data_IF_845556665777
#
_entry.id   IF_845556665777
#
_cell.length_a   1.000
_cell.length_b   1.000
_cell.length_c   1.000
_cell.angle_alpha   90.00
_cell.angle_beta   90.00
_cell.angle_gamma   90.00
#
_symmetry.space_group_name_H-M   'P 1'
#
loop_
_entity.id
_entity.type
_entity.pdbx_description
1 polymer ?
#
# COMPACT_ATOMS: atom_id res chain seq x y z
N UNK A 1 65.03 31.12 5.37
CA UNK A 1 63.60 31.44 5.89
C UNK A 1 63.13 31.71 4.06
N UNK A 2 62.51 30.66 3.77
CA UNK A 2 61.50 31.28 2.45
C UNK A 2 60.07 30.16 3.01
N UNK A 3 58.81 31.25 2.89
CA UNK A 3 57.70 30.49 3.37
C UNK A 3 56.90 30.24 2.15
N UNK A 4 56.92 28.93 1.89
CA UNK A 4 55.66 28.32 0.78
C UNK A 4 54.32 28.86 1.84
N UNK A 5 53.61 29.51 0.88
CA UNK A 5 51.96 29.07 1.32
C UNK A 5 51.32 28.94 0.39
N UNK A 6 50.61 27.84 0.47
CA UNK A 6 50.14 26.83 -0.87
C UNK A 6 48.59 27.15 0.21
N UNK A 7 47.79 27.84 -1.05
CA UNK A 7 45.87 27.97 -0.43
C UNK A 7 45.73 26.83 -1.02
N UNK A 8 45.45 25.91 -0.03
CA UNK A 8 44.02 25.00 -0.18
C UNK A 8 42.70 25.47 0.04
N UNK A 9 42.15 25.68 -1.40
CA UNK A 9 40.90 25.92 -1.52
C UNK A 9 40.02 24.46 -0.83
N UNK A 10 39.88 24.33 0.28
CA UNK A 10 38.17 23.72 0.91
C UNK A 10 37.07 24.52 0.11
N UNK A 11 36.73 23.58 -1.18
CA UNK A 11 35.42 23.09 -1.64
C UNK A 11 34.75 22.15 -0.90
N UNK A 12 33.97 23.12 0.47
CA UNK A 12 32.68 22.53 1.07
C UNK A 12 31.82 22.38 0.19
N UNK A 13 32.33 20.43 -0.21
CA UNK A 13 30.47 19.82 -0.95
C UNK A 13 29.89 19.72 0.28
N UNK A 14 28.90 20.73 0.08
CA UNK A 14 27.45 20.13 0.51
C UNK A 14 27.13 18.73 0.29
N UNK A 15 27.53 17.81 0.73
CA UNK A 15 26.79 16.85 0.46
C UNK A 15 25.83 16.51 1.29
N UNK A 16 24.19 17.18 0.16
CA UNK A 16 22.94 16.42 0.64
C UNK A 16 22.87 15.29 0.60
N UNK A 17 23.63 14.56 1.95
CA UNK A 17 23.45 12.92 1.52
C UNK A 17 21.50 12.46 0.96
N UNK A 18 21.94 12.04 -0.14
CA UNK A 18 21.07 11.60 -0.98
C UNK A 18 20.54 10.05 0.03
N UNK A 19 19.17 10.30 0.32
CA UNK A 19 18.93 8.63 0.75
C UNK A 19 19.21 7.63 -0.57
N UNK A 20 19.56 6.40 0.03
CA UNK A 20 19.69 5.03 -1.14
C UNK A 20 18.46 5.48 -1.24
N UNK A 21 18.02 5.23 -2.86
CA UNK A 21 16.33 4.74 -3.44
C UNK A 21 15.79 3.47 -2.61
N UNK A 22 14.86 3.24 -1.93
CA UNK A 22 14.02 2.27 -1.38
C UNK A 22 13.67 1.21 -1.93
N UNK A 23 13.94 0.03 -1.16
CA UNK A 23 13.95 -1.44 -1.97
C UNK A 23 12.60 -1.43 -1.91
N UNK A 24 12.28 -2.51 -3.43
CA UNK A 24 10.85 -2.73 -3.56
C UNK A 24 9.96 -3.01 -2.71
N UNK A 25 8.59 -2.59 -2.89
CA UNK A 25 7.39 -2.46 -2.12
C UNK A 25 7.39 -3.98 -1.91
N UNK A 26 6.56 -4.81 -0.96
CA UNK A 26 6.53 -6.25 -1.07
C UNK A 26 5.12 -6.55 -0.36
N UNK A 27 4.37 -7.38 -0.85
CA UNK A 27 3.10 -7.56 -0.14
C UNK A 27 3.41 -8.24 1.01
N UNK A 28 2.72 -7.74 2.60
CA UNK A 28 2.25 -8.65 3.92
C UNK A 28 1.38 -9.73 3.74
N UNK A 29 0.53 -10.34 2.88
CA UNK A 29 -0.51 -10.50 2.27
C UNK A 29 -1.63 -9.90 2.79
N UNK A 30 -1.40 -8.51 3.00
CA UNK A 30 -3.18 -7.91 3.20
C UNK A 30 -2.87 -6.41 2.39
N UNK A 31 -1.55 -5.47 1.66
CA UNK A 31 -1.21 -4.40 1.50
C UNK A 31 0.45 -4.71 0.61
N UNK A 32 0.62 -3.65 0.20
CA UNK A 32 2.09 -3.49 -0.37
C UNK A 32 2.80 -2.71 1.06
N UNK A 33 3.95 -2.91 2.02
CA UNK A 33 4.63 -2.56 2.14
C UNK A 33 6.00 -2.05 2.21
N UNK A 34 6.70 -0.95 2.92
CA UNK A 34 7.81 -0.89 3.01
C UNK A 34 8.88 -1.66 2.83
N UNK A 35 10.10 -1.60 2.52
CA UNK A 35 11.45 -2.27 2.37
C UNK A 35 11.10 -2.68 4.26
N UNK A 36 10.94 -1.83 5.14
CA UNK A 36 11.14 -1.90 6.38
C UNK A 36 9.92 -2.81 7.06
N UNK A 37 8.80 -2.95 6.42
CA UNK A 37 7.61 -3.84 6.66
C UNK A 37 6.58 -2.55 7.02
N UNK A 38 6.61 -1.31 6.86
CA UNK A 38 5.73 -0.48 7.32
C UNK A 38 4.74 -0.12 6.34
N UNK A 39 3.76 -0.05 6.32
CA UNK A 39 2.65 0.95 5.09
C UNK A 39 2.65 1.92 4.89
N UNK A 40 2.65 1.90 3.31
CA UNK A 40 2.87 3.26 2.64
C UNK A 40 1.41 4.19 2.88
N UNK A 41 2.02 5.20 3.22
CA UNK A 41 1.40 6.70 3.66
C UNK A 41 1.83 7.44 2.74
N UNK A 42 0.83 8.42 2.53
CA UNK A 42 1.18 9.69 1.69
C UNK A 42 -0.22 10.82 1.01
N UNK A 43 0.41 11.69 0.36
CA UNK A 43 -0.56 12.74 -0.32
C UNK A 43 -0.75 12.12 -1.56
N UNK A 44 -1.06 13.42 -2.69
CA UNK A 44 -0.56 13.19 -3.78
C UNK A 44 -0.54 14.25 -4.14
N UNK A 45 -0.07 14.48 -5.72
CA UNK A 45 0.94 15.07 -6.42
C UNK A 45 0.45 15.03 -7.65
N UNK A 46 0.20 16.22 -8.44
CA UNK A 46 -0.20 15.39 -10.15
C UNK A 46 1.06 16.55 -11.13
N UNK A 47 1.25 15.93 -12.42
CA UNK A 47 1.81 16.37 -13.61
C UNK A 47 0.90 16.72 -14.63
N UNK A 48 0.19 16.98 -14.02
CA UNK A 48 -1.27 17.14 -15.34
C UNK A 48 -1.34 18.88 -15.90
N UNK A 49 -1.19 19.65 -14.61
CA UNK A 49 -0.85 21.17 -15.06
C UNK A 49 0.32 21.50 -15.20
N UNK A 50 0.85 20.98 -14.51
CA UNK A 50 2.31 21.87 -14.70
C UNK A 50 3.61 20.88 -14.05
N UNK A 51 4.63 21.55 -13.67
CA UNK A 51 5.55 20.30 -13.09
C UNK A 51 4.86 20.06 -11.47
N UNK A 52 5.33 18.62 -11.27
CA UNK A 52 5.22 18.56 -10.01
C UNK A 52 6.30 19.12 -8.58
N UNK A 53 6.15 18.66 -7.75
CA UNK A 53 6.36 19.26 -6.24
C UNK A 53 7.89 19.06 -6.69
N UNK A 54 8.63 19.76 -6.00
CA UNK A 54 10.54 19.99 -5.66
C UNK A 54 11.17 18.83 -4.40
N UNK A 55 11.92 18.87 -4.72
CA UNK A 55 13.24 17.94 -3.65
C UNK A 55 12.63 18.45 -2.41
N UNK A 56 12.16 19.89 -2.15
CA UNK A 56 12.27 20.16 -1.06
C UNK A 56 10.70 20.57 -0.56
N UNK A 57 9.66 20.28 -1.03
CA UNK A 57 8.40 20.15 -1.24
C UNK A 57 8.35 18.31 -0.69
N UNK A 58 9.15 17.41 -1.64
CA UNK A 58 9.06 15.92 -1.05
C UNK A 58 9.85 15.54 0.05
N UNK A 59 10.51 16.37 -0.08
CA UNK A 59 11.86 15.88 1.16
C UNK A 59 11.10 16.29 2.94
N UNK A 60 9.63 17.29 2.67
CA UNK A 60 9.06 17.98 3.60
C UNK A 60 8.15 16.97 4.16
N UNK A 61 7.84 16.06 3.30
CA UNK A 61 6.47 15.05 3.34
C UNK A 61 6.72 14.04 4.68
N UNK A 62 7.95 13.54 4.83
CA UNK A 62 8.61 13.15 5.59
C UNK A 62 8.34 13.68 7.51
N UNK A 63 7.96 15.04 7.53
CA UNK A 63 8.10 15.40 9.07
C UNK A 63 6.18 14.95 9.26
N UNK A 64 5.72 14.59 8.15
CA UNK A 64 4.13 14.56 8.63
C UNK A 64 3.84 12.69 8.74
N UNK A 65 4.61 12.01 8.93
CA UNK A 65 4.47 11.04 8.90
C UNK A 65 3.92 10.00 7.80
N UNK A 66 5.17 10.87 6.41
CA UNK A 66 4.64 10.03 5.05
C UNK A 66 5.70 9.61 4.93
N UNK A 67 5.30 8.05 4.18
CA UNK A 67 6.69 7.53 3.38
C UNK A 67 6.67 7.38 1.82
N UNK A 68 5.21 7.72 1.64
CA UNK A 68 4.75 7.67 -0.19
C UNK A 68 4.33 9.10 -0.46
N UNK A 69 4.63 8.73 -1.93
CA UNK A 69 3.34 9.88 -3.01
C UNK A 69 2.71 9.36 -3.93
N UNK A 70 1.64 9.64 -3.62
CA UNK A 70 0.74 9.54 -4.99
C UNK A 70 0.70 10.28 -5.97
N UNK A 71 0.82 10.10 -7.34
CA UNK A 71 1.20 10.79 -8.81
C UNK A 71 0.08 10.36 -9.95
N UNK A 72 -0.42 11.48 -9.85
CA UNK A 72 -1.28 11.74 -10.97
C UNK A 72 -0.63 12.46 -12.11
N UNK A 73 -0.62 11.35 -13.45
CA UNK A 73 1.08 11.52 -14.11
C UNK A 73 0.82 12.27 -15.28
N UNK A 74 -0.23 11.90 -16.28
CA UNK A 74 -1.28 12.20 -17.43
C UNK A 74 -2.35 11.97 -17.60
N UNK A 75 -3.12 13.01 -18.05
CA UNK A 75 -4.74 12.75 -17.87
C UNK A 75 -5.22 12.15 -19.66
N UNK A 76 -5.54 10.90 -19.64
CA UNK A 76 -6.08 10.14 -20.67
C UNK A 76 -6.37 11.67 -21.19
N UNK A 77 -6.56 11.13 -22.97
CA UNK A 77 -6.97 12.31 -23.74
C UNK A 77 -6.39 12.54 -25.01
N UNK A 78 -6.52 13.48 -25.86
CA UNK A 78 -6.11 13.40 -27.53
C UNK A 78 -4.96 13.37 -27.59
N UNK A 79 -4.06 13.37 -26.56
CA UNK A 79 -2.54 13.77 -26.39
C UNK A 79 -2.11 12.58 -26.13
N UNK A 80 -0.56 11.99 -27.48
CA UNK A 80 0.12 10.73 -27.23
C UNK A 80 0.34 10.35 -25.71
N UNK A 81 0.52 9.24 -25.06
CA UNK A 81 1.04 9.17 -23.66
C UNK A 81 3.04 10.04 -23.99
N UNK A 82 3.44 10.03 -22.41
CA UNK A 82 4.72 10.63 -22.91
C UNK A 82 4.99 11.90 -22.69
N UNK A 83 4.14 12.99 -22.97
CA UNK A 83 3.41 14.49 -23.02
C UNK A 83 4.60 15.27 -21.66
N UNK A 84 4.26 14.14 -20.22
CA UNK A 84 4.38 15.00 -19.70
C UNK A 84 5.59 14.31 -18.81
N UNK A 85 6.23 13.51 -19.34
CA UNK A 85 7.60 12.37 -19.39
C UNK A 85 8.82 13.37 -18.45
N UNK A 86 9.32 14.48 -18.81
CA UNK A 86 9.99 15.66 -17.85
C UNK A 86 10.04 15.99 -16.86
N UNK A 87 8.91 15.59 -16.71
CA UNK A 87 7.83 16.19 -15.23
C UNK A 87 7.88 14.83 -14.49
N UNK A 88 7.53 13.66 -14.89
CA UNK A 88 7.21 12.48 -14.19
C UNK A 88 8.47 11.94 -13.84
N UNK A 89 9.85 12.31 -14.23
CA UNK A 89 11.00 11.88 -14.19
C UNK A 89 11.93 12.66 -13.31
N UNK A 90 11.38 13.45 -13.13
CA UNK A 90 11.52 14.81 -11.94
C UNK A 90 11.53 14.75 -10.77
N UNK A 91 10.45 13.72 -10.49
CA UNK A 91 9.76 13.65 -9.65
C UNK A 91 10.46 12.24 -9.23
N UNK A 92 9.96 11.04 -9.71
CA UNK A 92 10.50 9.99 -9.70
C UNK A 92 11.87 9.89 -9.29
N UNK A 93 12.61 10.97 -9.63
CA UNK A 93 13.98 10.93 -8.95
C UNK A 93 13.85 12.03 -8.02
N UNK A 94 13.58 12.79 -7.37
CA UNK A 94 13.30 12.65 -6.22
C UNK A 94 12.30 12.77 -5.23
N UNK A 95 11.49 11.37 -5.71
CA UNK A 95 11.19 10.61 -3.99
C UNK A 95 12.43 9.34 -3.85
N UNK A 96 13.14 9.20 -5.26
CA UNK A 96 14.13 8.11 -5.01
C UNK A 96 15.15 8.88 -4.11
N UNK A 97 15.49 9.73 -4.26
CA UNK A 97 16.49 10.77 -3.59
C UNK A 97 16.12 10.96 -1.59
N UNK A 98 14.94 11.01 -1.97
CA UNK A 98 13.93 11.40 -0.75
C UNK A 98 13.92 10.43 0.25
N UNK A 99 13.93 9.01 -0.48
CA UNK A 99 13.78 7.53 0.25
C UNK A 99 12.17 7.48 0.22
N UNK A 100 11.21 8.26 -0.57
CA UNK A 100 9.99 8.20 -0.63
C UNK A 100 9.22 6.85 -1.77
N UNK A 101 8.57 6.36 -1.51
CA UNK A 101 7.77 5.71 -2.76
C UNK A 101 7.37 6.43 -3.30
N UNK A 102 6.60 6.38 -4.36
CA UNK A 102 6.14 6.34 -5.65
C UNK A 102 4.73 6.02 -6.08
N UNK A 103 3.60 6.14 -6.35
CA UNK A 103 2.09 5.40 -7.03
C UNK A 103 2.40 6.26 -8.70
N UNK A 104 2.51 5.83 -9.74
CA UNK A 104 2.19 6.28 -10.83
C UNK A 104 0.85 5.76 -11.70
N UNK A 105 -0.24 6.73 -11.76
CA UNK A 105 -1.41 6.62 -12.29
C UNK A 105 -1.94 7.19 -13.21
N UNK A 106 -2.41 6.62 -14.04
CA UNK A 106 -2.92 7.30 -15.44
C UNK A 106 -4.28 8.09 -14.98
N UNK A 107 -4.54 9.61 -15.08
CA UNK A 107 -5.65 10.10 -14.56
C UNK A 107 -6.69 10.49 -15.40
N UNK A 108 -7.52 11.23 -14.78
CA UNK A 108 -9.08 11.13 -15.99
C UNK A 108 -9.16 12.66 -16.21
N UNK A 109 -8.21 13.61 -15.54
CA UNK A 109 -8.49 15.26 -15.45
C UNK A 109 -9.79 15.42 -15.31
N UNK A 110 -10.77 15.99 -16.17
CA UNK A 110 -11.92 16.04 -16.31
C UNK A 110 -13.27 15.09 -16.39
N UNK A 111 -12.60 13.91 -16.75
CA UNK A 111 -13.44 12.74 -17.27
C UNK A 111 -13.50 11.71 -16.38
N UNK A 112 -13.40 11.84 -14.88
CA UNK A 112 -13.42 10.73 -14.25
C UNK A 112 -14.67 9.55 -14.05
N UNK A 113 -15.10 8.45 -13.86
CA UNK A 113 -15.60 7.20 -13.83
C UNK A 113 -15.53 6.72 -16.25
N UNK A 114 -14.07 6.88 -16.19
CA UNK A 114 -14.13 6.45 -17.81
C UNK A 114 -12.93 6.33 -18.20
N UNK A 115 -12.68 5.75 -19.58
CA UNK A 115 -10.93 5.51 -19.72
C UNK A 115 -11.30 5.56 -21.36
N UNK A 116 -9.77 4.88 -21.56
CA UNK A 116 -9.28 4.60 -22.91
C UNK A 116 -8.38 3.31 -23.29
N UNK A 117 -8.99 3.04 -23.76
CA UNK A 117 -8.36 1.05 -23.91
C UNK A 117 -6.58 1.72 -24.45
N UNK A 118 -6.67 2.08 -25.81
CA UNK A 118 -5.80 2.19 -26.47
C UNK A 118 -4.76 2.74 -25.95
N UNK A 119 -5.14 4.16 -25.24
CA UNK A 119 -4.28 4.99 -24.77
C UNK A 119 -3.75 4.92 -23.75
N UNK A 120 -4.58 3.76 -22.59
CA UNK A 120 -3.94 3.25 -21.45
C UNK A 120 -2.57 2.07 -21.82
N UNK A 121 -2.82 1.40 -23.11
CA UNK A 121 -1.63 0.77 -23.28
C UNK A 121 -0.81 1.67 -24.30
N UNK A 122 -1.31 2.32 -24.98
CA UNK A 122 0.13 3.46 -25.04
C UNK A 122 1.08 3.54 -24.44
N UNK A 123 0.12 4.21 -23.17
CA UNK A 123 0.75 4.99 -21.59
C UNK A 123 1.54 4.03 -21.17
N UNK A 124 1.44 2.37 -21.11
CA UNK A 124 2.05 2.03 -20.23
C UNK A 124 2.94 1.01 -21.35
N UNK A 125 3.04 1.13 -22.38
CA UNK A 125 3.70 0.74 -23.55
C UNK A 125 4.71 1.53 -23.43
N UNK A 126 5.03 2.99 -23.05
CA UNK A 126 6.20 4.12 -22.70
C UNK A 126 6.50 3.84 -21.10
N UNK A 127 5.67 3.97 -20.18
CA UNK A 127 5.96 4.05 -19.11
C UNK A 127 6.62 2.71 -18.01
N UNK A 128 6.44 1.74 -18.47
CA UNK A 128 6.20 0.90 -17.58
C UNK A 128 8.01 -0.15 -18.28
N UNK A 129 8.68 0.11 -19.19
CA UNK A 129 10.28 -0.19 -19.29
C UNK A 129 10.86 0.86 -18.82
N UNK A 130 10.24 2.36 -18.64
CA UNK A 130 10.81 3.55 -18.30
C UNK A 130 11.49 3.47 -16.46
N UNK A 131 10.62 3.30 -15.90
CA UNK A 131 10.67 3.17 -14.67
C UNK A 131 10.65 1.31 -14.20
N UNK A 132 10.77 0.53 -14.86
CA UNK A 132 11.21 -0.59 -14.55
C UNK A 132 11.74 -1.28 -13.60
N UNK A 133 12.81 -0.36 -13.39
CA UNK A 133 14.44 -1.16 -12.95
C UNK A 133 14.09 0.54 -11.42
N UNK A 134 13.41 1.17 -10.98
CA UNK A 134 12.99 2.08 -10.01
C UNK A 134 12.33 1.46 -9.13
N UNK A 135 13.51 1.30 -7.71
CA UNK A 135 12.72 0.11 -6.76
C UNK A 135 11.63 0.72 -6.57
N UNK A 136 11.78 2.08 -5.84
CA UNK A 136 10.53 2.51 -4.95
C UNK A 136 8.90 2.73 -5.81
N UNK A 137 9.16 2.42 -7.38
CA UNK A 137 7.95 2.66 -7.79
C UNK A 137 6.88 1.47 -7.55
N UNK A 138 5.41 1.96 -7.75
CA UNK A 138 4.45 0.84 -8.22
C UNK A 138 3.52 1.88 -9.15
N UNK A 139 2.88 0.92 -9.78
CA UNK A 139 2.30 1.33 -10.99
C UNK A 139 0.75 1.02 -10.76
N UNK A 140 0.07 1.70 -10.65
CA UNK A 140 -1.45 1.88 -10.81
C UNK A 140 -2.30 2.19 -11.91
N UNK A 141 -3.15 0.85 -12.30
CA UNK A 141 -2.83 0.63 -14.15
C UNK A 141 -4.21 1.97 -14.42
N UNK A 142 -4.85 2.98 -13.80
CA UNK A 142 -5.60 3.76 -14.14
C UNK A 142 -6.96 4.26 -13.51
N UNK A 143 -6.35 5.46 -12.83
CA UNK A 143 -8.02 6.20 -11.88
C UNK A 143 -9.32 5.80 -12.33
N UNK A 144 -9.90 5.66 -11.50
CA UNK A 144 -11.26 5.88 -11.83
C UNK A 144 -11.68 5.39 -13.12
N UNK A 145 -11.13 4.19 -13.92
CA UNK A 145 -11.88 3.71 -15.24
C UNK A 145 -13.22 3.85 -15.13
N UNK A 146 -14.10 3.75 -14.20
CA UNK A 146 -15.72 3.32 -14.57
C UNK A 146 -16.32 3.88 -13.20
N UNK A 147 -17.60 4.71 -13.66
CA UNK A 147 -18.66 5.22 -13.61
C UNK A 147 -19.84 4.14 -12.14
N UNK A 148 -19.49 4.01 -10.72
CA UNK A 148 -18.79 4.54 -9.97
C UNK A 148 -17.87 3.58 -8.79
N UNK A 149 -17.88 2.12 -9.80
CA UNK A 149 -17.49 1.29 -9.06
C UNK A 149 -17.46 -0.34 -9.13
N UNK A 150 -16.86 -1.34 -8.72
CA UNK A 150 -17.86 -2.91 -8.90
C UNK A 150 -18.81 -3.23 -9.44
N UNK A 151 -19.40 -3.72 -10.18
CA UNK A 151 -18.62 -4.91 -10.84
C UNK A 151 -18.61 -4.41 -12.46
N UNK A 152 -17.08 -4.43 -12.72
CA UNK A 152 -16.60 -3.72 -13.95
C UNK A 152 -16.52 -4.70 -15.21
N UNK A 153 -16.55 -6.24 -14.56
CA UNK A 153 -17.10 -7.00 -15.26
C UNK A 153 -18.37 -7.35 -16.08
N UNK A 154 -19.40 -6.30 -15.17
CA UNK A 154 -20.54 -6.26 -16.35
C UNK A 154 -20.75 -5.84 -17.31
N UNK A 155 -21.61 -6.36 -18.15
CA UNK A 155 -21.56 -5.70 -19.74
C UNK A 155 -22.66 -4.56 -19.82
N UNK A 156 -22.89 -4.06 -18.75
CA UNK A 156 -23.95 -2.56 -18.10
C UNK A 156 -22.91 -1.45 -17.68
N UNK A 157 -21.70 -2.22 -17.24
CA UNK A 157 -20.83 -1.04 -16.05
C UNK A 157 -20.54 -0.31 -17.59
N UNK A 158 -20.23 1.38 -16.89
CA UNK A 158 -20.43 2.25 -17.51
C UNK A 158 -18.92 3.28 -17.42
N UNK A 159 -18.03 3.21 -18.02
CA UNK A 159 -17.98 2.34 -20.05
C UNK A 159 -17.84 0.65 -19.70
N UNK A 160 -18.40 -0.48 -20.39
CA UNK A 160 -17.80 -1.67 -20.54
C UNK A 160 -16.51 -1.74 -20.58
N UNK A 161 -15.73 -2.67 -20.19
CA UNK A 161 -14.84 -3.42 -20.79
C UNK A 161 -13.78 -3.13 -20.26
N UNK A 162 -13.98 -2.67 -19.13
CA UNK A 162 -12.62 -2.28 -17.76
C UNK A 162 -11.72 -3.33 -17.24
N UNK A 163 -11.94 -4.30 -17.34
CA UNK A 163 -11.33 -5.72 -16.85
C UNK A 163 -10.67 -6.41 -18.13
N UNK A 164 -11.26 -6.11 -19.37
CA UNK A 164 -9.92 -5.99 -20.63
C UNK A 164 -9.29 -4.99 -20.53
N UNK A 165 -9.08 -3.65 -20.38
CA UNK A 165 -8.06 -2.68 -20.40
C UNK A 165 -7.21 -3.14 -19.18
N UNK A 166 -7.77 -3.36 -17.66
CA UNK A 166 -6.82 -4.05 -17.11
C UNK A 166 -5.90 -4.92 -16.85
N UNK A 167 -6.59 -6.51 -17.95
CA UNK A 167 -5.84 -7.22 -18.52
C UNK A 167 -4.37 -6.62 -19.57
N UNK A 168 -4.72 -6.17 -20.46
CA UNK A 168 -3.65 -5.45 -21.47
C UNK A 168 -2.86 -4.63 -20.92
N UNK A 169 -3.38 -4.13 -19.98
CA UNK A 169 -2.01 -3.13 -19.51
C UNK A 169 -1.18 -4.04 -18.41
N UNK A 170 -1.66 -4.93 -17.46
CA UNK A 170 -1.11 -6.11 -17.40
C UNK A 170 0.15 -6.70 -18.41
N UNK A 171 -0.07 -7.22 -18.74
CA UNK A 171 0.06 -7.77 -20.22
C UNK A 171 1.31 -6.92 -20.55
N UNK A 172 1.33 -5.60 -20.82
CA UNK A 172 2.55 -4.82 -21.33
C UNK A 172 3.25 -4.39 -20.13
N UNK A 173 2.65 -4.10 -18.97
CA UNK A 173 3.89 -3.72 -17.52
C UNK A 173 4.44 -4.86 -17.46
N UNK A 174 3.68 -6.38 -17.29
CA UNK A 174 4.44 -7.91 -16.74
C UNK A 174 5.63 -7.73 -17.40
N UNK A 175 5.40 -7.43 -19.09
CA UNK A 175 6.73 -8.18 -20.49
C UNK A 175 7.97 -6.74 -19.99
N UNK A 176 7.36 -5.35 -19.29
CA UNK A 176 8.68 -4.56 -19.91
C UNK A 176 9.38 -4.59 -18.17
N UNK A 177 8.41 -4.99 -17.05
CA UNK A 177 8.68 -4.60 -15.55
C UNK A 177 8.30 -5.82 -14.67
N UNK A 178 8.84 -6.87 -15.09
CA UNK A 178 8.04 -8.10 -14.59
C UNK A 178 8.27 -8.09 -12.62
N UNK A 179 8.75 -7.16 -11.94
CA UNK A 179 9.18 -6.98 -10.75
C UNK A 179 8.35 -5.86 -10.26
N UNK A 180 8.03 -5.21 -10.69
CA UNK A 180 7.13 -3.46 -10.44
C UNK A 180 5.87 -4.37 -10.06
N UNK A 181 5.27 -4.12 -8.49
CA UNK A 181 3.77 -4.09 -8.31
C UNK A 181 2.95 -3.60 -8.83
N UNK A 182 1.72 -3.92 -9.21
CA UNK A 182 0.67 -3.34 -10.20
C UNK A 182 -0.99 -3.14 -9.34
N UNK A 183 -0.96 -2.09 -9.02
CA UNK A 183 -2.56 -1.39 -8.64
C UNK A 183 -3.76 -1.92 -9.33
N UNK A 184 -4.61 -2.94 -9.35
CA UNK A 184 -5.53 -2.77 -10.23
C UNK A 184 -7.12 -2.14 -10.07
N UNK A 185 -8.00 -1.84 -10.80
CA UNK A 185 -9.29 -1.12 -10.80
C UNK A 185 -9.70 -0.22 -10.35
N UNK A 186 -8.81 0.23 -9.06
CA UNK A 186 -9.20 1.39 -8.48
C UNK A 186 -10.85 2.47 -8.36
N UNK A 187 -11.19 1.12 -7.74
CA UNK A 187 -12.71 1.42 -7.37
C UNK A 187 -12.94 2.73 -6.83
N UNK A 188 -13.62 3.92 -7.44
CA UNK A 188 -14.10 4.97 -6.71
C UNK A 188 -15.02 4.80 -5.72
N UNK A 189 -16.01 3.93 -5.83
CA UNK A 189 -17.13 3.83 -5.22
C UNK A 189 -17.14 2.70 -4.20
N UNK A 190 -17.58 2.02 -3.35
CA UNK A 190 -17.53 1.11 -2.44
C UNK A 190 -18.66 0.94 -1.93
N UNK A 191 -19.49 0.53 -2.70
CA UNK A 191 -21.29 0.90 -2.07
C UNK A 191 -21.44 -0.82 -1.48
N UNK A 192 -22.60 -1.16 -1.01
CA UNK A 192 -23.35 -1.83 -0.35
C UNK A 192 -23.55 -3.35 -0.87
N UNK A 193 -22.63 -4.05 -0.38
CA UNK A 193 -22.77 -5.30 -0.93
C UNK A 193 -21.42 -5.43 -2.05
N UNK A 194 -20.66 -4.69 -2.29
CA UNK A 194 -19.35 -4.35 -2.99
C UNK A 194 -18.48 -5.55 -3.01
N UNK A 195 -18.52 -6.42 -2.02
CA UNK A 195 -17.48 -7.61 -1.71
C UNK A 195 -17.66 -8.40 -2.72
N UNK A 196 -19.15 -8.99 -3.13
CA UNK A 196 -19.33 -10.13 -4.30
C UNK A 196 -19.23 -8.92 -5.72
N UNK A 197 -19.15 -8.06 -6.01
CA UNK A 197 -18.74 -6.93 -7.09
C UNK A 197 -17.77 -7.40 -7.14
N UNK A 198 -16.82 -6.79 -6.29
CA UNK A 198 -15.03 -6.99 -6.50
C UNK A 198 -14.51 -8.71 -6.86
N UNK A 199 -14.84 -9.54 -5.86
CA UNK A 199 -14.31 -10.93 -5.98
C UNK A 199 -14.91 -11.62 -7.81
N UNK A 200 -16.56 -10.70 -8.29
CA UNK A 200 -16.50 -11.05 -9.92
C UNK A 200 -15.79 -10.66 -10.42
N UNK A 201 -15.20 -9.27 -10.71
CA UNK A 201 -14.24 -8.54 -11.20
C UNK A 201 -12.39 -9.46 -10.83
N UNK A 202 -12.14 -9.68 -10.17
CA UNK A 202 -11.22 -10.45 -9.91
C UNK A 202 -10.85 -11.56 -10.42
N UNK A 203 -12.24 -12.74 -10.33
CA UNK A 203 -12.28 -13.66 -11.07
C UNK A 203 -12.31 -13.34 -12.23
N UNK A 204 -12.78 -12.58 -12.81
CA UNK A 204 -12.85 -12.20 -14.39
C UNK A 204 -11.41 -11.62 -15.17
N UNK A 205 -10.97 -11.29 -14.08
CA UNK A 205 -9.57 -10.36 -14.59
C UNK A 205 -8.40 -11.64 -14.28
N UNK A 206 -8.68 -12.36 -13.21
CA UNK A 206 -7.40 -13.23 -13.03
C UNK A 206 -7.65 -14.64 -14.05
N UNK A 207 -9.17 -14.98 -14.71
CA UNK A 207 -9.69 -15.86 -16.09
C UNK A 207 -8.91 -15.30 -16.99
N UNK A 208 -8.65 -14.19 -17.50
CA UNK A 208 -7.77 -13.52 -18.69
C UNK A 208 -6.42 -13.46 -18.19
N UNK A 209 -5.53 -13.20 -17.69
CA UNK A 209 -4.53 -12.76 -17.34
C UNK A 209 -3.78 -14.25 -16.80
N UNK A 210 -4.55 -15.31 -15.99
CA UNK A 210 -3.84 -16.52 -15.36
C UNK A 210 -4.35 -17.58 -15.59
N UNK A 211 -5.45 -17.64 -16.70
CA UNK A 211 -6.23 -19.38 -17.07
C UNK A 211 -7.16 -19.85 -15.74
N UNK A 212 -7.04 -18.95 -14.67
CA UNK A 212 -7.67 -19.54 -13.60
C UNK A 212 -7.90 -18.52 -12.21
N UNK A 213 -9.52 -17.98 -12.00
CA UNK A 213 -10.15 -17.17 -11.60
C UNK A 213 -9.55 -17.20 -10.15
N UNK A 214 -8.98 -18.15 -9.61
CA UNK A 214 -8.66 -18.10 -8.12
C UNK A 214 -6.88 -18.05 -8.00
N UNK A 215 -6.75 -17.39 -9.19
CA UNK A 215 -5.10 -17.44 -8.97
C UNK A 215 -4.74 -16.06 -8.13
N UNK A 216 -3.43 -17.03 -7.04
CA UNK A 216 -2.80 -16.15 -5.70
C UNK A 216 -1.92 -15.03 -6.48
N UNK A 217 -1.97 -13.81 -6.07
CA UNK A 217 -1.90 -12.94 -6.74
C UNK A 217 0.03 -12.74 -5.57
N UNK A 218 1.13 -12.17 -6.09
CA UNK A 218 2.41 -12.27 -5.51
C UNK A 218 2.96 -10.61 -5.70
N UNK A 219 2.54 -10.48 -6.68
CA UNK A 219 2.93 -8.42 -6.15
C UNK A 219 1.86 -7.54 -7.17
N UNK A 220 0.59 -8.07 -7.19
CA UNK A 220 -0.72 -7.56 -7.45
C UNK A 220 -1.51 -7.00 -6.10
N UNK A 221 -2.14 -6.09 -6.09
CA UNK A 221 -3.48 -6.05 -5.17
C UNK A 221 -4.60 -4.96 -5.54
N UNK A 222 -5.18 -4.50 -5.29
CA UNK A 222 -6.94 -3.71 -5.48
C UNK A 222 -6.51 -2.81 -4.73
N UNK A 223 -6.24 -1.73 -5.99
CA UNK A 223 -6.35 -0.35 -5.56
C UNK A 223 -8.30 -0.01 -5.47
N UNK A 224 -8.42 1.10 -4.81
CA UNK A 224 -9.71 1.49 -4.34
C UNK A 224 -9.75 3.08 -3.56
N UNK A 225 -10.89 3.67 -3.50
CA UNK A 225 -10.93 4.72 -3.43
C UNK A 225 -12.31 5.08 -1.98
N UNK A 226 -12.23 6.03 -1.35
CA UNK A 226 -13.26 5.88 0.01
C UNK A 226 -14.39 6.49 -0.30
N UNK A 227 -14.85 6.65 -1.45
CA UNK A 227 -15.94 7.09 -1.89
C UNK A 227 -17.77 6.81 -1.54
N UNK A 228 -17.21 5.69 -1.04
CA UNK A 228 -18.46 4.81 -0.63
C UNK A 228 -19.06 5.00 0.59
N UNK A 229 -17.95 6.57 1.76
CA UNK A 229 -17.85 5.89 2.86
C UNK A 229 -17.44 4.94 3.58
N UNK A 230 -16.99 5.60 4.52
CA UNK A 230 -15.95 4.82 5.65
C UNK A 230 -16.12 2.96 6.04
N UNK A 231 -17.87 3.08 6.71
CA UNK A 231 -18.41 1.99 6.92
C UNK A 231 -18.71 0.73 6.09
N UNK A 232 -18.70 0.97 4.52
CA UNK A 232 -19.18 0.09 3.37
C UNK A 232 -17.62 -0.53 3.43
N UNK A 233 -16.48 0.92 2.62
CA UNK A 233 -15.57 0.66 2.18
C UNK A 233 -14.43 0.00 2.87
N UNK A 234 -14.56 -0.13 4.42
CA UNK A 234 -14.09 -0.83 5.45
C UNK A 234 -14.45 -2.61 5.74
N UNK A 235 -15.73 -2.51 5.26
CA UNK A 235 -16.53 -3.90 5.09
C UNK A 235 -16.16 -4.30 4.12
N UNK A 236 -15.71 -3.91 3.13
CA UNK A 236 -15.44 -4.40 1.55
C UNK A 236 -14.06 -4.90 1.15
N UNK A 237 -13.46 -3.77 1.94
CA UNK A 237 -11.99 -4.35 2.16
C UNK A 237 -11.26 -5.33 2.74
N UNK A 238 -12.10 -5.48 4.40
CA UNK A 238 -12.00 -6.86 5.32
C UNK A 238 -12.28 -7.93 4.48
N UNK A 239 -13.41 -8.24 3.85
CA UNK A 239 -14.02 -9.06 2.90
C UNK A 239 -13.18 -9.85 2.27
N UNK A 240 -12.40 -8.30 1.57
CA UNK A 240 -11.34 -8.88 0.41
C UNK A 240 -10.06 -9.48 1.01
N UNK A 241 -9.50 -8.97 2.05
CA UNK A 241 -8.53 -9.02 2.31
C UNK A 241 -8.59 -10.85 3.03
N UNK A 242 -9.61 -11.04 3.47
CA UNK A 242 -10.03 -12.15 4.33
C UNK A 242 -10.33 -13.28 3.66
N UNK A 243 -10.69 -13.13 2.10
CA UNK A 243 -10.38 -13.68 0.49
C UNK A 243 -9.30 -13.80 0.20
N UNK A 244 -8.25 -13.74 0.69
CA UNK A 244 -6.36 -13.35 0.04
C UNK A 244 -6.27 -12.26 -0.93
N UNK A 245 -6.85 -12.01 -0.98
CA UNK A 245 -6.29 -10.58 -1.97
C UNK A 245 -5.97 -8.90 -1.36
N UNK A 246 -4.61 -8.82 -1.37
CA UNK A 246 -4.43 -7.53 -1.39
C UNK A 246 -4.92 -6.40 -1.26
N UNK A 247 -5.01 -5.16 -0.95
CA UNK A 247 -5.67 -3.90 -0.78
C UNK A 247 -4.83 -3.10 -0.56
N UNK A 248 -4.94 -1.48 -1.67
CA UNK A 248 -4.37 -0.39 -1.68
C UNK A 248 -5.43 0.67 -1.74
N UNK A 249 -5.36 1.62 -0.54
CA UNK A 249 -5.92 3.02 -0.65
C UNK A 249 -5.62 3.65 -1.52
N UNK A 250 -6.14 4.14 -2.52
CA UNK A 250 -5.01 5.21 -3.58
C UNK A 250 -5.58 6.92 -3.35
N UNK A 251 -7.11 6.72 -3.29
CA UNK A 251 -7.57 7.73 -3.07
C UNK A 251 -8.64 7.96 -1.84
N UNK A 252 -8.73 8.97 -0.80
CA UNK A 252 -10.04 9.50 -0.13
C UNK A 252 -9.67 11.00 0.62
N UNK A 253 -10.76 11.22 0.76
CA UNK A 253 -10.83 12.77 1.46
C UNK A 253 -12.20 12.62 2.42
N UNK A 254 -12.59 13.68 3.41
CA UNK A 254 -13.59 14.06 4.18
C UNK A 254 -14.50 14.57 3.23
N UNK A 255 -15.86 13.97 2.91
CA UNK A 255 -16.33 14.63 1.84
C UNK A 255 -17.15 16.24 2.40
N UNK A 256 -16.85 16.13 3.45
CA UNK A 256 -17.33 17.93 4.01
C UNK A 256 -16.64 18.88 3.87
N UNK A 257 -15.00 19.43 3.01
CA UNK A 257 -14.20 20.29 3.17
C UNK A 257 -13.11 19.78 3.27
N UNK A 258 -11.86 20.21 3.15
CA UNK A 258 -10.51 19.71 2.64
C UNK A 258 -9.54 19.39 3.98
N UNK A 259 -10.52 19.11 5.18
CA UNK A 259 -9.65 18.30 6.51
C UNK A 259 -10.07 17.00 6.08
N UNK A 260 -8.38 16.11 6.75
CA UNK A 260 -8.42 15.11 6.64
C UNK A 260 -9.43 13.93 7.34
N UNK A 261 -10.21 13.17 6.81
CA UNK A 261 -10.97 11.69 7.98
C UNK A 261 -9.70 11.35 8.36
N UNK A 262 -9.75 11.33 10.02
CA UNK A 262 -8.66 10.98 11.04
C UNK A 262 -9.54 9.55 11.06
N UNK A 263 -10.82 9.47 11.01
CA UNK A 263 -11.39 8.38 11.79
C UNK A 263 -11.34 7.24 10.56
N UNK A 264 -11.12 7.29 9.27
CA UNK A 264 -11.31 6.93 8.29
C UNK A 264 -9.73 6.25 8.07
N UNK A 265 -8.49 7.08 8.49
CA UNK A 265 -7.19 6.55 8.41
C UNK A 265 -7.32 5.74 9.45
N UNK A 266 -7.49 5.99 11.07
CA UNK A 266 -7.77 4.93 11.77
C UNK A 266 -8.19 3.29 11.84
N UNK A 267 -9.21 3.36 10.50
CA UNK A 267 -9.57 2.03 10.66
C UNK A 267 -8.95 1.55 9.26
N UNK A 268 -8.31 2.61 8.25
CA UNK A 268 -7.03 1.88 7.43
C UNK A 268 -6.39 1.16 8.04
N UNK A 269 -5.17 2.05 8.98
CA UNK A 269 -4.68 1.50 9.95
C UNK A 269 -5.20 0.26 10.66
N UNK A 270 -6.12 0.26 11.34
CA UNK A 270 -6.97 -1.07 11.84
C UNK A 270 -6.85 -2.50 11.23
N UNK A 271 -7.02 -2.19 9.75
CA UNK A 271 -7.10 -3.14 8.73
C UNK A 271 -5.77 -3.58 8.15
N UNK A 272 -4.72 -2.86 8.68
CA UNK A 272 -2.77 -2.75 8.27
C UNK A 272 -3.05 -2.50 6.75
N UNK A 273 -3.63 -1.43 6.19
CA UNK A 273 -4.01 -1.43 4.62
C UNK A 273 -3.23 -0.32 4.82
N UNK A 274 -2.31 -0.02 3.62
CA UNK A 274 -1.71 0.86 2.82
C UNK A 274 -2.23 2.10 1.94
N UNK A 275 -2.32 2.86 2.61
CA UNK A 275 -3.65 4.06 2.20
C UNK A 275 -2.72 5.84 1.63
N UNK A 276 -3.43 6.11 0.29
CA UNK A 276 -2.56 7.89 0.05
C UNK A 276 -4.17 8.39 -0.09
N UNK A 277 -3.81 9.88 0.67
CA UNK A 277 -5.07 10.32 1.29
C UNK A 277 -5.02 11.61 -0.48
N UNK A 278 -5.80 12.37 -0.71
CA UNK A 278 -6.35 13.40 -1.56
C UNK A 278 -5.79 14.79 -1.07
N UNK A 279 -5.23 14.86 -0.33
CA UNK A 279 -4.39 16.10 0.10
C UNK A 279 -3.56 16.51 -0.93
N UNK A 280 -3.56 17.58 -1.39
CA UNK A 280 -2.56 18.18 -2.46
C UNK A 280 -1.69 18.59 -1.50
N UNK A 281 0.13 18.03 -1.66
CA UNK A 281 1.34 17.98 -1.19
C UNK A 281 1.30 19.37 -0.84
N UNK A 282 1.79 20.26 -2.29
CA UNK A 282 1.73 21.68 -2.17
C UNK A 282 1.09 22.41 -1.30
N UNK A 283 -0.26 22.29 -0.89
CA UNK A 283 -1.14 23.33 -0.55
C UNK A 283 -1.05 22.65 0.61
N UNK A 284 -1.03 21.36 0.92
CA UNK A 284 -0.69 20.88 2.65
C UNK A 284 0.62 21.91 3.17
N UNK A 285 1.72 21.69 2.52
CA UNK A 285 2.44 22.12 2.73
C UNK A 285 2.93 23.91 2.91
N UNK A 286 2.51 24.52 1.85
CA UNK A 286 2.63 25.79 1.86
C UNK A 286 2.45 26.72 2.80
N UNK A 287 1.95 26.73 3.98
CA UNK A 287 1.84 27.40 5.00
C UNK A 287 1.58 26.15 6.44
N UNK A 288 2.43 26.19 7.51
CA UNK A 288 2.71 25.55 8.52
C UNK A 288 1.03 25.52 9.29
N UNK A 289 0.11 26.71 9.15
CA UNK A 289 -1.06 26.27 9.47
C UNK A 289 -2.05 25.66 8.88
N UNK A 290 -1.98 26.40 7.59
CA UNK A 290 -3.20 24.89 6.74
C UNK A 290 -2.66 23.03 7.04
N UNK A 291 -1.02 23.11 6.98
CA UNK A 291 -0.74 21.86 7.04
C UNK A 291 -1.24 21.44 8.95
N UNK A 292 -1.04 22.44 10.14
CA UNK A 292 -1.62 21.83 11.09
C UNK A 292 -2.91 21.85 11.43
N UNK A 293 -3.81 22.83 10.77
CA UNK A 293 -5.65 23.02 10.58
C UNK A 293 -6.12 21.74 9.83
N UNK A 294 -5.17 21.17 8.61
CA UNK A 294 -6.12 19.98 7.48
C UNK A 294 -5.58 18.77 8.28
N UNK A 295 -4.59 18.36 8.88
CA UNK A 295 -3.42 17.91 9.00
C UNK A 295 -3.24 17.04 10.48
N UNK A 296 -2.38 18.27 10.90
CA UNK A 296 -1.81 17.62 12.32
C UNK A 296 -2.64 17.39 13.43
N UNK A 297 -3.48 18.55 13.46
CA UNK A 297 -4.56 19.00 14.51
C UNK A 297 -6.06 18.08 14.66
N UNK A 298 -6.14 17.44 13.36
CA UNK A 298 -7.10 16.32 12.84
C UNK A 298 -7.09 14.99 13.40
N UNK A 299 -5.33 14.65 13.10
CA UNK A 299 -4.53 13.25 13.39
C UNK A 299 -4.22 13.04 14.85
N UNK A 300 -3.97 14.53 15.69
CA UNK A 300 -3.76 14.32 17.20
C UNK A 300 -4.83 14.19 18.09
N UNK A 301 -6.21 14.97 17.60
CA UNK A 301 -7.18 14.88 18.34
C UNK A 301 -8.21 13.63 18.32
N UNK A 302 -8.16 13.09 17.53
CA UNK A 302 -8.64 11.52 17.01
C UNK A 302 -7.77 10.43 17.60
N UNK A 303 -6.50 10.88 18.02
CA UNK A 303 -5.70 9.78 18.14
C UNK A 303 -5.27 8.99 17.43
N UNK A 304 -4.66 9.28 16.47
CA UNK A 304 -4.68 8.32 15.18
C UNK A 304 -3.11 7.90 15.19
N UNK A 305 -2.45 7.37 15.20
CA UNK A 305 -1.34 6.80 15.42
C UNK A 305 -0.81 5.40 14.39
N UNK A 306 0.82 5.73 14.16
CA UNK A 306 1.44 4.54 13.39
C UNK A 306 3.01 4.60 14.05
N UNK A 307 3.69 3.78 13.27
CA UNK A 307 5.15 4.01 13.38
C UNK A 307 5.85 4.78 12.12
N UNK A 308 6.04 5.52 12.20
CA UNK A 308 6.89 6.20 10.67
C UNK A 308 8.00 6.24 10.61
N UNK A 309 8.55 5.75 9.33
CA UNK A 309 9.98 5.61 8.63
C UNK A 309 10.19 6.74 9.12
N UNK A 310 10.20 8.08 9.20
CA UNK A 310 10.72 8.90 9.43
C UNK A 310 10.49 9.99 10.67
N UNK A 311 11.32 10.43 11.42
CA UNK A 311 10.73 11.10 12.47
C UNK A 311 10.00 10.60 14.04
N UNK A 312 9.20 11.11 14.71
CA UNK A 312 8.66 10.70 15.57
C UNK A 312 7.06 11.21 15.46
N UNK A 313 6.86 11.57 14.78
CA UNK A 313 5.31 11.94 14.38
C UNK A 313 4.42 11.04 13.50
N UNK A 314 3.34 10.29 13.89
CA UNK A 314 2.29 10.82 15.21
C UNK A 314 2.32 9.87 16.49
N UNK A 315 3.28 9.18 16.20
CA UNK A 315 3.13 8.47 17.60
C UNK A 315 4.42 7.88 18.04
N UNK A 316 5.67 8.68 17.75
CA UNK A 316 7.01 8.01 18.02
C UNK A 316 7.08 6.92 17.64
N UNK A 317 8.87 6.45 17.31
CA UNK A 317 9.19 4.82 17.78
C UNK A 317 9.02 5.06 19.35
N UNK A 318 7.76 4.06 19.25
CA UNK A 318 7.52 3.22 20.65
C UNK A 318 8.62 2.26 20.77
N UNK A 319 9.65 2.53 20.96
CA UNK A 319 10.53 1.04 21.84
C UNK A 319 10.61 0.49 20.47
N UNK A 320 11.13 0.78 19.55
CA UNK A 320 11.95 -0.41 18.50
C UNK A 320 13.48 0.09 18.74
N UNK A 321 14.57 -0.58 19.90
CA UNK A 321 15.70 -0.13 19.53
C UNK A 321 16.14 -0.23 18.48
N UNK A 322 16.76 1.69 17.99
CA UNK A 322 17.45 2.12 16.84
C UNK A 322 18.34 0.54 16.96
N UNK A 323 18.35 -0.40 16.03
CA UNK A 323 19.41 -0.71 14.98
C UNK A 323 20.20 0.18 13.90
N UNK A 324 20.82 1.23 14.97
CA UNK A 324 22.08 2.12 14.65
C UNK A 324 22.72 1.18 13.32
N UNK A 325 22.76 0.45 12.18
CA UNK A 325 23.58 -0.24 11.33
C UNK A 325 25.01 0.15 11.38
N UNK A 326 25.66 -0.12 12.29
CA UNK A 326 27.34 0.12 12.70
C UNK A 326 27.84 -1.42 11.94
N UNK A 327 28.59 -0.53 11.10
CA UNK A 327 29.07 -1.57 9.93
C UNK A 327 30.72 -1.83 10.94
N UNK A 328 30.49 -2.84 11.74
CA UNK A 328 31.72 -3.76 12.63
C UNK A 328 31.79 -4.78 11.60
N UNK A 329 33.36 -4.44 10.83
CA UNK A 329 33.57 -5.82 10.36
C UNK A 329 34.44 -6.97 11.23
N UNK A 330 33.38 -7.48 11.08
CA UNK A 330 33.99 -9.28 11.73
C UNK A 330 35.03 -9.59 10.72
N UNK A 331 36.24 -9.51 11.60
CA UNK A 331 37.30 -10.82 10.63
C UNK A 331 36.45 -12.14 11.20
N UNK A 332 36.50 -12.68 9.87
CA UNK A 332 36.29 -14.04 9.89
C UNK A 332 37.11 -14.79 10.31
N UNK A 333 37.38 -15.57 11.16
CA UNK A 333 37.72 -17.02 11.34
C UNK A 333 37.47 -18.25 11.09
N UNK A 334 38.41 -19.21 9.99
CA UNK A 334 37.81 -19.99 9.20
C UNK A 334 37.96 -20.71 10.29
N UNK A 335 37.15 -22.04 11.18
CA UNK A 335 37.15 -22.99 11.60
C UNK A 335 36.71 -24.09 10.38
N UNK A 336 37.32 -25.07 10.33
CA UNK A 336 37.14 -26.56 9.41
C UNK A 336 36.26 -26.93 10.22
N UNK A 337 35.21 -27.57 9.88
CA UNK A 337 34.43 -28.97 10.54
C UNK A 337 34.13 -29.81 9.35
N UNK A 338 34.54 -31.04 10.30
CA UNK A 338 34.96 -31.93 9.01
C UNK A 338 33.13 -32.68 9.12
N UNK A 339 32.77 -33.22 7.62
CA UNK A 339 31.18 -33.74 7.23
C UNK A 339 31.19 -35.16 8.08
N UNK A 340 30.28 -35.53 8.62
CA UNK A 340 29.72 -36.72 9.39
C UNK A 340 28.77 -37.88 8.37
N UNK A 341 28.71 -38.53 7.45
CA UNK A 341 27.78 -39.17 7.05
C UNK A 341 27.00 -39.83 7.73
N UNK A 342 25.50 -39.82 7.99
CA UNK A 342 24.75 -41.08 8.74
C UNK A 342 23.50 -41.51 7.28
N UNK A 343 23.54 -42.61 7.56
CA UNK A 343 22.41 -43.47 6.09
C UNK A 343 21.41 -43.97 7.05
N UNK A 344 20.22 -44.07 5.90
CA UNK A 344 19.13 -43.92 5.96
C UNK A 344 18.17 -45.08 7.06
N UNK A 345 16.96 -44.73 7.03
CA UNK A 345 16.10 -46.16 7.26
C UNK A 345 14.73 -45.40 7.22
N UNK A 346 14.26 -45.69 5.74
CA UNK A 346 12.82 -45.79 5.71
C UNK A 346 11.83 -46.53 6.47
N UNK A 347 10.92 -45.68 6.88
CA UNK A 347 9.22 -46.85 7.28
C UNK A 347 8.14 -45.94 7.09
N UNK A 348 7.26 -46.97 6.41
CA UNK A 348 6.13 -46.91 5.87
C UNK A 348 4.76 -46.99 6.81
N UNK A 349 3.99 -45.67 6.88
CA UNK A 349 2.87 -46.34 7.73
C UNK A 349 1.70 -45.54 7.63
N UNK A 350 0.69 -45.39 7.41
CA UNK A 350 -0.68 -45.41 7.10
C UNK A 350 -1.19 -44.01 8.01
N UNK A 351 -2.11 -43.11 7.35
CA UNK A 351 -3.13 -42.14 7.74
C UNK A 351 -4.30 -42.25 8.70
N UNK A 352 -4.04 -41.60 10.04
CA UNK A 352 -5.24 -41.24 10.69
C UNK A 352 -5.98 -40.36 11.68
N UNK A 353 -6.29 -39.31 10.68
CA UNK A 353 -6.75 -37.64 11.70
C UNK A 353 -6.42 -37.69 13.26
N UNK A 354 -5.96 -36.61 13.39
CA UNK A 354 -6.49 -36.16 15.03
C UNK A 354 -5.90 -34.38 15.17
N UNK A 355 -7.30 -33.94 15.66
CA UNK A 355 -7.88 -32.45 16.62
C UNK A 355 -6.48 -32.38 16.87
N UNK A 356 -5.93 -30.76 16.35
CA UNK A 356 -5.12 -29.87 17.14
C UNK A 356 -6.09 -28.71 18.34
N UNK A 357 -5.88 -28.88 19.07
CA UNK A 357 -6.43 -27.90 20.18
C UNK A 357 -5.39 -27.26 21.34
N UNK A 358 -5.02 -26.05 21.41
CA UNK A 358 -4.48 -25.22 22.41
C UNK A 358 -3.76 -24.01 21.63
N UNK A 359 -2.95 -22.93 21.81
CA UNK A 359 -3.93 -21.92 22.51
C UNK A 359 -3.97 -20.54 22.16
N UNK A 360 -4.67 -19.86 22.61
CA UNK A 360 -5.31 -18.21 22.87
C UNK A 360 -6.78 -18.49 23.84
N UNK A 361 -6.42 -17.67 24.90
CA UNK A 361 -7.72 -17.07 25.90
C UNK A 361 -8.72 -16.41 24.72
N UNK A 362 -9.87 -16.57 24.72
CA UNK A 362 -11.33 -15.61 23.67
C UNK A 362 -10.77 -14.63 24.56
N UNK A 363 -10.93 -13.21 23.39
CA UNK A 363 -10.88 -11.78 23.61
C UNK A 363 -12.19 -11.49 24.31
N UNK A 364 -12.59 -10.61 25.01
CA UNK A 364 -13.48 -9.91 25.84
C UNK A 364 -14.78 -10.04 24.54
N UNK A 365 -16.20 -10.31 25.40
CA UNK A 365 -17.12 -10.63 24.08
C UNK A 365 -16.89 -12.13 23.48
N UNK A 366 -15.62 -12.68 23.39
CA UNK A 366 -15.88 -13.71 22.67
C UNK A 366 -16.20 -15.24 23.00
N UNK A 367 -16.48 -16.17 22.60
CA UNK A 367 -17.35 -17.40 22.91
C UNK A 367 -16.40 -17.77 23.68
N UNK A 368 -16.17 -18.36 25.16
CA UNK A 368 -15.49 -19.43 25.40
C UNK A 368 -15.94 -20.33 26.16
N UNK A 369 -17.22 -20.93 25.79
CA UNK A 369 -17.84 -22.23 26.47
C UNK A 369 -19.09 -22.29 25.85
N UNK A 370 -19.75 -23.36 25.91
CA UNK A 370 -21.05 -23.85 25.41
C UNK A 370 -20.93 -25.43 25.04
N UNK A 371 -22.10 -26.15 25.15
CA UNK A 371 -22.02 -27.61 25.01
C UNK A 371 -21.76 -27.86 23.49
N UNK A 372 -20.54 -28.02 23.01
CA UNK A 372 -20.08 -28.45 21.77
C UNK A 372 -18.98 -27.93 21.29
N UNK A 373 -19.08 -26.74 22.55
CA UNK A 373 -17.20 -26.02 21.78
C UNK A 373 -16.33 -26.59 22.09
N UNK A 374 -15.10 -26.52 21.16
CA UNK A 374 -14.15 -27.02 20.77
C UNK A 374 -13.11 -25.81 20.65
N UNK A 375 -13.34 -24.78 20.98
CA UNK A 375 -12.59 -23.33 20.82
C UNK A 375 -11.93 -23.11 22.11
N UNK A 376 -11.22 -21.98 22.73
CA UNK A 376 -10.91 -21.70 24.12
C UNK A 376 -11.89 -22.15 25.04
N UNK A 377 -11.29 -21.73 25.95
CA UNK A 377 -12.28 -21.99 27.62
C UNK A 377 -11.96 -21.38 28.36
N UNK A 378 -11.19 -20.21 28.23
CA UNK A 378 -10.08 -19.07 29.07
C UNK A 378 -10.58 -17.86 28.34
N UNK A 379 -10.21 -16.44 29.21
CA UNK A 379 -10.61 -15.26 28.68
C UNK A 379 -9.44 -14.23 28.62
N UNK A 380 -9.02 -13.45 27.98
CA UNK A 380 -8.15 -12.52 28.53
C UNK A 380 -8.91 -10.88 29.30
N UNK A 381 -8.21 -11.49 30.45
CA UNK A 381 -8.85 -10.50 31.11
C UNK A 381 -9.75 -10.10 32.09
N UNK A 382 -10.73 -11.30 31.50
CA UNK A 382 -12.21 -11.35 32.04
C UNK A 382 -12.69 -12.98 32.07
N UNK A 383 -14.15 -13.19 32.67
CA UNK A 383 -14.30 -14.88 33.26
C UNK A 383 -15.55 -14.76 32.02
N UNK A 384 -15.13 -16.54 31.86
CA UNK A 384 -15.90 -17.18 30.68
C UNK A 384 -17.63 -17.32 31.63
N UNK A 385 -18.54 -16.27 31.17
CA UNK A 385 -20.11 -16.26 31.88
C UNK A 385 -20.75 -17.10 31.06
N UNK A 386 -21.32 -18.39 31.63
CA UNK A 386 -22.28 -18.94 30.63
C UNK A 386 -23.74 -17.79 30.44
N UNK A 387 -24.31 -17.92 29.41
CA UNK A 387 -25.78 -17.42 29.08
C UNK A 387 -26.81 -18.09 29.73
N UNK A 388 -27.94 -17.04 30.49
CA UNK A 388 -29.01 -17.63 31.02
C UNK A 388 -29.80 -17.99 29.79
N UNK A 389 -30.16 -19.21 29.96
CA UNK A 389 -31.30 -19.80 29.22
C UNK A 389 -30.67 -20.61 27.77
N UNK A 390 -29.17 -20.38 27.77
CA UNK A 390 -28.90 -20.91 26.25
C UNK A 390 -27.35 -21.92 26.94
N UNK A 391 -27.47 -22.78 27.09
CA UNK A 391 -26.46 -24.11 27.62
C UNK A 391 -25.15 -24.30 26.36
N UNK A 392 -26.22 -23.75 25.09
CA UNK A 392 -24.41 -24.31 23.70
C UNK A 392 -23.69 -22.47 24.03
N UNK A 393 -24.01 -21.64 24.75
CA UNK A 393 -22.89 -20.48 24.40
C UNK A 393 -22.64 -20.01 26.25
N UNK A 394 -21.23 -19.33 25.99
CA UNK A 394 -20.72 -18.98 27.28
C UNK A 394 -19.63 -17.70 26.81
N UNK A 395 -19.94 -16.70 27.26
CA UNK A 395 -19.13 -15.56 26.64
C UNK A 395 -18.20 -14.97 27.36
N UNK A 396 -17.29 -14.38 27.47
CA UNK A 396 -15.99 -13.72 28.21
C UNK A 396 -16.59 -11.94 28.33
N UNK A 397 -16.90 -12.13 29.57
CA UNK A 397 -17.72 -11.00 30.47
C UNK A 397 -16.42 -10.35 31.56
#
# INVERSE_FOLDING_TARGET
MVKIIEAIAMLAFLACSADAARGRPKLNGKTFVADDGQPLRGPFDGTETGPAASSGVVNSLKNYGFNALHLYTETFGTQAPGYRSAYIDSIVQETADAGMYIILVIANGGNNGDFSLSWAEEFWTFYAPRYADQTHVIYEIHNEPVSWGPPYSSPTANPPGAINMEAQCYSIIRKAAPNTPILFFTYSVLGPGAETAIMEDIHALNTQIHGNADAVWTNEAVAFHGYGGQANTISAIGALIDAGYPAFMTEFQRLAGNVIDASFINALEGLKTSWLTFQYDQTMLDTPAIAASLWLDPINSAGVCWVPDYGNWPCGNVGILSTTKTTTTVKVLTTTTKATTTTTKTTKTTSKATTSASSSCSALYAQCGGTGWTGPTCCIASTCTAQAGNPYYSQCL
#
